data_IF_783448154857
#
_entry.id   IF_783448154857
#
_cell.length_a   1.000
_cell.length_b   1.000
_cell.length_c   1.000
_cell.angle_alpha   90.00
_cell.angle_beta   90.00
_cell.angle_gamma   90.00
#
_symmetry.space_group_name_H-M   'P 1'
#
loop_
_entity.id
_entity.type
_entity.pdbx_description
1 polymer ?
#
# COMPACT_ATOMS: atom_id res chain seq x y z
N UNK A 1 13.24 -11.72 11.85
CA UNK A 1 13.90 -10.40 11.34
C UNK A 1 14.94 -10.58 10.16
N UNK A 2 15.96 -11.29 10.19
CA UNK A 2 17.26 -11.89 8.86
C UNK A 2 16.23 -12.22 7.21
N UNK A 3 15.22 -12.88 7.78
CA UNK A 3 14.62 -13.17 6.25
C UNK A 3 13.69 -12.27 5.81
N UNK A 4 13.20 -11.18 6.62
CA UNK A 4 13.10 -9.67 6.20
C UNK A 4 14.06 -9.22 5.52
N UNK A 5 14.69 -8.97 5.77
CA UNK A 5 15.96 -8.03 5.94
C UNK A 5 16.90 -8.50 4.60
N UNK A 6 16.80 -9.64 4.14
CA UNK A 6 16.87 -10.68 3.01
C UNK A 6 16.60 -10.68 2.05
N UNK A 7 14.86 -10.57 2.42
CA UNK A 7 13.93 -10.28 1.26
C UNK A 7 13.92 -8.78 0.27
N UNK A 8 14.84 -7.86 1.12
CA UNK A 8 14.21 -6.54 0.98
C UNK A 8 15.77 -6.28 -0.10
N UNK A 9 16.54 -6.70 0.86
CA UNK A 9 18.01 -6.75 -0.21
C UNK A 9 18.07 -7.60 -0.97
N UNK A 10 17.38 -8.21 -1.64
CA UNK A 10 16.97 -9.05 -2.76
C UNK A 10 16.35 -8.28 -3.29
N UNK A 11 15.09 -7.95 -3.21
CA UNK A 11 14.50 -6.84 -4.30
C UNK A 11 15.07 -5.38 -4.50
N UNK A 12 16.40 -4.66 -3.53
CA UNK A 12 16.93 -3.75 -4.03
C UNK A 12 18.29 -4.44 -5.10
N UNK A 13 18.71 -5.79 -5.13
CA UNK A 13 19.46 -6.22 -5.88
C UNK A 13 18.90 -6.49 -7.34
N UNK A 14 17.61 -6.91 -7.00
CA UNK A 14 17.10 -6.88 -8.63
C UNK A 14 16.96 -5.88 -9.21
N UNK A 15 16.58 -4.36 -8.23
CA UNK A 15 16.78 -3.36 -9.22
C UNK A 15 17.58 -3.05 -9.55
N UNK A 16 19.23 -3.15 -9.28
CA UNK A 16 20.27 -3.16 -9.40
C UNK A 16 20.91 -3.84 -10.57
N UNK A 17 20.99 -5.10 -11.08
CA UNK A 17 21.08 -5.72 -11.67
C UNK A 17 20.26 -6.48 -12.79
N UNK A 18 20.87 -5.85 -14.01
CA UNK A 18 20.01 -5.88 -15.62
C UNK A 18 19.80 -7.38 -15.60
N UNK A 19 20.82 -8.44 -15.55
CA UNK A 19 20.71 -9.78 -16.00
C UNK A 19 19.81 -10.66 -14.98
N UNK A 20 19.55 -10.09 -13.78
CA UNK A 20 18.94 -10.84 -12.81
C UNK A 20 17.16 -10.40 -12.78
N UNK A 21 17.16 -8.89 -13.71
CA UNK A 21 16.05 -8.34 -14.20
C UNK A 21 15.22 -9.29 -15.59
N UNK A 22 15.95 -9.53 -16.06
CA UNK A 22 15.69 -10.01 -17.60
C UNK A 22 15.26 -11.60 -17.13
N UNK A 23 15.62 -12.56 -16.48
CA UNK A 23 15.32 -13.18 -15.63
C UNK A 23 13.39 -13.41 -15.36
N UNK A 24 13.30 -12.43 -14.25
CA UNK A 24 11.95 -11.61 -13.90
C UNK A 24 10.71 -11.98 -15.15
N UNK A 25 11.30 -11.64 -16.11
CA UNK A 25 10.54 -11.39 -17.50
C UNK A 25 10.68 -12.14 -18.79
N UNK A 26 11.00 -13.34 -18.42
CA UNK A 26 11.83 -14.35 -18.58
C UNK A 26 10.18 -15.20 -18.85
N UNK A 27 9.87 -16.46 -19.70
CA UNK A 27 8.68 -17.13 -19.64
C UNK A 27 9.84 -18.46 -19.09
N UNK A 28 9.04 -19.31 -18.80
CA UNK A 28 8.99 -21.00 -18.26
C UNK A 28 9.06 -21.44 -19.61
N UNK A 29 10.48 -22.76 -19.37
CA UNK A 29 10.13 -23.73 -20.17
C UNK A 29 10.00 -25.59 -19.61
N UNK A 30 9.09 -25.99 -20.40
CA UNK A 30 7.70 -25.79 -21.62
C UNK A 30 6.78 -25.38 -20.72
N UNK A 31 6.33 -24.08 -21.62
CA UNK A 31 4.63 -24.11 -21.08
C UNK A 31 4.51 -22.27 -21.53
N UNK A 32 5.79 -21.99 -21.83
CA UNK A 32 5.68 -20.40 -21.99
C UNK A 32 4.82 -18.91 -20.65
N UNK A 33 4.70 -19.68 -19.54
CA UNK A 33 4.58 -19.20 -18.04
C UNK A 33 5.69 -18.03 -17.83
N UNK A 34 4.86 -16.70 -17.22
CA UNK A 34 5.90 -16.01 -16.77
C UNK A 34 5.52 -16.20 -14.73
N UNK A 35 6.30 -17.09 -14.40
CA UNK A 35 6.23 -17.73 -13.28
C UNK A 35 6.82 -16.42 -12.14
N UNK A 36 7.97 -16.11 -12.67
CA UNK A 36 9.46 -15.36 -11.89
C UNK A 36 8.12 -13.74 -11.65
N UNK A 37 7.77 -13.35 -12.46
CA UNK A 37 6.88 -12.38 -12.87
C UNK A 37 5.83 -12.40 -11.47
N UNK A 38 4.91 -13.25 -12.03
CA UNK A 38 3.59 -13.89 -11.23
C UNK A 38 4.29 -13.66 -9.85
N UNK A 39 5.13 -14.54 -9.23
CA UNK A 39 5.15 -14.71 -7.84
C UNK A 39 5.84 -13.20 -7.37
N UNK A 40 6.22 -12.68 -8.17
CA UNK A 40 6.92 -10.79 -7.28
C UNK A 40 5.61 -10.07 -7.55
N UNK A 41 4.46 -10.20 -7.95
CA UNK A 41 3.90 -9.68 -8.34
C UNK A 41 2.48 -10.10 -7.53
N UNK A 42 2.09 -11.20 -6.87
CA UNK A 42 1.16 -11.85 -6.27
C UNK A 42 1.92 -11.39 -4.61
N UNK A 43 3.15 -11.55 -4.41
CA UNK A 43 3.70 -10.94 -3.52
C UNK A 43 3.79 -9.38 -2.61
N UNK A 44 3.88 -8.91 -3.65
CA UNK A 44 3.74 -7.67 -3.70
C UNK A 44 2.68 -6.70 -3.52
N UNK A 45 2.04 -7.63 -4.03
CA UNK A 45 0.22 -7.05 -4.21
C UNK A 45 -0.56 -7.37 -2.94
N UNK A 46 -0.18 -8.57 -2.84
CA UNK A 46 -0.66 -9.40 -1.84
C UNK A 46 -0.38 -8.68 -0.32
N UNK A 47 0.93 -8.60 -0.21
CA UNK A 47 1.22 -7.76 1.07
C UNK A 47 0.59 -5.85 1.33
N UNK A 48 0.91 -5.47 0.10
CA UNK A 48 0.46 -4.20 -0.01
C UNK A 48 -1.31 -3.86 0.26
N UNK A 49 -1.91 -4.86 -0.17
CA UNK A 49 -3.39 -5.25 -0.19
C UNK A 49 -3.90 -5.75 1.33
N UNK A 50 -2.96 -6.49 2.10
CA UNK A 50 -3.35 -7.02 3.57
C UNK A 50 -3.11 -6.11 4.22
N UNK A 51 -2.18 -4.97 4.00
CA UNK A 51 -1.70 -3.96 4.97
C UNK A 51 -2.82 -2.98 4.81
N UNK A 52 -3.07 -2.74 3.22
CA UNK A 52 -4.65 -1.90 3.73
C UNK A 52 -5.50 -2.21 3.71
N UNK A 53 -6.07 -3.12 3.81
CA UNK A 53 -7.05 -3.88 4.52
C UNK A 53 -7.08 -4.06 6.10
N UNK A 54 -5.92 -4.05 6.39
CA UNK A 54 -5.49 -3.69 7.68
C UNK A 54 -6.09 -2.73 8.09
N UNK A 55 -5.17 -2.01 8.04
CA UNK A 55 -4.93 -0.27 7.97
C UNK A 55 -6.32 0.15 8.11
N UNK A 56 -7.40 -0.19 6.70
CA UNK A 56 -8.59 0.41 6.78
C UNK A 56 -9.98 -0.14 7.58
N UNK A 57 -9.48 -1.32 8.36
CA UNK A 57 -10.32 -1.89 8.95
C UNK A 57 -9.96 -1.41 10.61
N UNK A 58 -9.05 -1.20 11.29
CA UNK A 58 -8.18 -0.49 12.39
C UNK A 58 -8.83 1.58 12.24
N UNK A 59 -9.35 1.71 11.11
CA UNK A 59 -9.81 3.11 10.80
C UNK A 59 -11.56 2.72 11.56
N UNK A 60 -12.33 2.31 10.95
CA UNK A 60 -13.42 2.10 11.28
C UNK A 60 -13.77 2.46 12.78
N UNK A 61 -14.72 3.77 13.07
CA UNK A 61 -15.04 3.86 14.34
C UNK A 61 -16.16 2.70 15.01
N UNK A 62 -16.39 2.66 16.28
CA UNK A 62 -16.87 1.98 16.44
C UNK A 62 -18.29 2.21 16.01
N UNK A 63 -18.93 1.46 15.73
CA UNK A 63 -20.68 2.09 15.20
C UNK A 63 -21.43 2.34 16.63
N UNK A 64 -22.11 3.32 16.69
CA UNK A 64 -22.67 3.27 18.13
C UNK A 64 -23.95 2.48 17.55
N UNK A 65 -24.22 1.47 18.55
CA UNK A 65 -25.33 0.80 18.85
C UNK A 65 -26.56 1.82 18.96
N UNK A 66 -27.23 1.34 17.75
CA UNK A 66 -28.54 2.24 17.62
C UNK A 66 -29.43 1.85 18.94
N UNK A 67 -30.00 2.57 20.16
CA UNK A 67 -30.56 2.75 21.22
C UNK A 67 -31.37 2.99 20.71
N UNK A 68 -32.51 2.00 20.46
CA UNK A 68 -34.11 3.24 21.19
C UNK A 68 -34.35 3.99 21.80
N UNK A 69 -35.02 5.16 21.32
CA UNK A 69 -34.86 6.68 22.04
C UNK A 69 -35.80 6.20 23.32
N UNK A 70 -35.52 6.04 24.52
CA UNK A 70 -36.33 6.45 25.80
C UNK A 70 -36.05 5.68 26.68
N UNK A 71 -35.25 6.84 27.54
CA UNK A 71 -34.61 6.38 29.00
C UNK A 71 -33.80 7.89 29.50
N UNK A 72 -34.10 8.03 30.78
CA UNK A 72 -33.53 9.20 31.01
C UNK A 72 -31.95 8.87 32.14
N UNK A 73 -30.87 9.29 31.62
CA UNK A 73 -29.88 9.30 32.78
C UNK A 73 -29.79 8.58 33.73
N UNK A 74 -28.36 7.69 33.86
CA UNK A 74 -27.96 7.35 34.80
C UNK A 74 -26.69 6.15 34.32
N UNK A 75 -25.58 6.52 33.55
CA UNK A 75 -24.82 5.21 33.69
C UNK A 75 -23.12 5.97 33.58
N UNK A 76 -22.43 5.54 34.59
CA UNK A 76 -20.77 6.03 34.17
C UNK A 76 -20.00 4.88 33.66
N UNK A 77 -20.53 4.06 33.49
CA UNK A 77 -19.95 2.73 33.30
C UNK A 77 -18.85 2.61 31.65
N UNK A 78 -20.21 3.77 30.83
CA UNK A 78 -19.93 3.23 29.21
C UNK A 78 -18.55 4.27 29.11
N UNK A 79 -18.04 5.47 29.23
CA UNK A 79 -17.24 6.24 29.12
C UNK A 79 -16.09 5.16 29.05
N UNK A 80 -15.68 4.09 30.22
CA UNK A 80 -14.25 3.47 30.47
C UNK A 80 -14.13 2.33 28.94
N UNK A 81 -15.51 2.04 28.71
CA UNK A 81 -15.17 1.15 27.60
C UNK A 81 -14.92 1.43 26.20
N UNK A 82 -15.53 2.78 25.82
CA UNK A 82 -15.08 3.97 24.87
C UNK A 82 -13.82 3.76 24.90
N UNK A 83 -13.41 4.51 26.24
CA UNK A 83 -11.64 5.08 26.59
C UNK A 83 -10.62 3.61 26.11
N UNK A 84 -11.29 2.38 26.56
CA UNK A 84 -10.58 1.17 26.19
C UNK A 84 -10.34 0.41 24.73
N UNK A 85 -11.82 0.78 24.49
CA UNK A 85 -11.93 0.40 22.59
C UNK A 85 -10.80 1.36 21.98
N UNK A 86 -10.67 2.78 22.48
CA UNK A 86 -9.62 3.71 21.37
C UNK A 86 -8.47 3.05 22.13
N UNK A 87 -7.93 2.83 22.66
CA UNK A 87 -6.79 3.13 23.19
C UNK A 87 -6.09 0.99 22.87
N UNK A 88 -7.30 0.40 22.39
CA UNK A 88 -7.38 -0.92 21.69
C UNK A 88 -6.69 -0.76 20.11
N UNK A 89 -7.48 0.46 19.90
CA UNK A 89 -7.90 0.63 18.00
C UNK A 89 -6.09 1.55 17.81
N UNK A 90 -5.93 2.05 18.63
CA UNK A 90 -4.88 2.68 18.56
C UNK A 90 -3.24 2.00 18.55
N UNK A 91 -3.14 0.90 19.54
CA UNK A 91 -2.29 -0.02 19.97
C UNK A 91 -2.74 -0.88 18.57
N UNK A 92 -3.36 -1.19 17.81
CA UNK A 92 -3.42 -2.25 16.62
C UNK A 92 -3.02 -1.22 15.44
N UNK A 93 -3.16 0.15 15.33
CA UNK A 93 -2.54 1.01 14.22
C UNK A 93 -1.28 1.01 14.69
N UNK A 94 -0.48 1.26 15.56
CA UNK A 94 0.98 1.20 16.15
C UNK A 94 1.51 -0.30 15.63
N UNK A 95 0.87 -1.11 15.95
CA UNK A 95 1.40 -3.04 15.01
C UNK A 95 1.56 -2.81 14.08
N UNK A 96 0.54 -2.23 13.16
CA UNK A 96 0.16 -2.10 11.94
C UNK A 96 1.79 -1.87 11.13
N UNK A 97 1.77 -0.48 11.70
CA UNK A 97 2.65 0.64 11.09
C UNK A 97 4.02 -0.12 11.49
N UNK A 98 4.50 -1.34 12.30
CA UNK A 98 5.59 -1.36 12.98
C UNK A 98 6.04 -2.40 11.29
N UNK A 99 5.37 -3.08 11.15
CA UNK A 99 5.47 -3.73 9.37
C UNK A 99 5.27 -3.03 8.19
N UNK A 100 5.32 -1.30 8.46
CA UNK A 100 5.73 -0.45 7.06
C UNK A 100 6.68 -0.46 6.07
N UNK A 101 7.81 -0.78 6.98
CA UNK A 101 9.05 -0.80 6.14
C UNK A 101 9.02 -1.94 4.72
N UNK A 102 8.14 -2.91 5.34
CA UNK A 102 8.51 -3.86 4.23
C UNK A 102 7.55 -3.90 2.86
N UNK A 103 6.13 -2.84 3.51
CA UNK A 103 5.28 -2.59 2.31
C UNK A 103 6.08 -0.84 1.74
N UNK A 104 6.50 -0.24 2.18
CA UNK A 104 7.55 1.04 1.59
C UNK A 104 8.46 -0.03 0.42
N UNK A 105 9.32 -0.75 0.86
CA UNK A 105 10.19 -1.63 -0.50
C UNK A 105 9.33 -2.50 -1.08
N UNK A 106 8.38 -3.05 -0.94
CA UNK A 106 7.35 -3.84 -1.47
C UNK A 106 6.78 -2.97 -2.69
N UNK A 107 6.17 -1.71 -2.32
CA UNK A 107 6.03 -0.86 -3.07
C UNK A 107 7.05 0.07 -4.53
N UNK A 108 7.94 0.22 -3.47
CA UNK A 108 8.95 0.95 -4.27
C UNK A 108 9.66 0.00 -5.36
N UNK A 109 9.68 -1.65 -4.92
CA UNK A 109 9.68 -2.78 -5.89
C UNK A 109 9.26 -3.01 -7.09
N UNK A 110 8.08 -2.89 -7.17
CA UNK A 110 6.82 -3.82 -7.68
C UNK A 110 6.71 -2.18 -9.00
N UNK A 111 6.64 -0.55 -8.04
CA UNK A 111 6.77 -0.06 -9.20
C UNK A 111 7.99 0.58 -10.01
N UNK A 112 8.96 -0.14 -9.92
CA UNK A 112 10.34 -0.05 -10.63
C UNK A 112 10.67 -1.49 -11.27
N UNK A 113 10.18 -2.14 -11.09
CA UNK A 113 9.77 -3.40 -12.19
C UNK A 113 8.77 -3.07 -13.14
N UNK A 114 8.07 -2.16 -12.75
CA UNK A 114 6.87 -1.98 -13.50
C UNK A 114 7.15 -0.65 -14.45
N UNK A 115 7.97 -0.11 -14.44
CA UNK A 115 8.57 0.98 -15.04
C UNK A 115 9.27 0.31 -15.90
N UNK A 116 10.79 -0.40 -15.56
CA UNK A 116 11.33 -0.92 -16.31
C UNK A 116 10.96 -1.77 -17.27
N UNK A 117 10.00 -2.16 -17.06
CA UNK A 117 8.98 -3.09 -18.48
C UNK A 117 8.96 -2.55 -19.41
N UNK A 118 8.82 -1.41 -19.56
CA UNK A 118 9.04 -0.81 -20.64
C UNK A 118 9.90 -0.64 -21.35
N UNK A 119 11.21 -1.01 -20.98
CA UNK A 119 11.99 -1.49 -22.17
C UNK A 119 12.68 -2.67 -21.87
N UNK A 120 12.32 -3.78 -20.59
CA UNK A 120 13.14 -4.60 -20.56
C UNK A 120 12.28 -5.95 -20.86
N UNK A 121 10.33 -5.51 -20.70
CA UNK A 121 9.77 -6.78 -20.63
C UNK A 121 9.22 -6.93 -22.29
N UNK A 122 10.03 -8.39 -23.19
CA UNK A 122 9.80 -7.93 -24.26
C UNK A 122 8.45 -9.19 -24.58
N UNK A 123 7.54 -9.77 -24.03
CA UNK A 123 6.19 -9.99 -23.92
C UNK A 123 5.52 -9.76 -23.14
N UNK A 124 5.39 -8.10 -22.51
CA UNK A 124 4.50 -7.42 -22.20
C UNK A 124 3.63 -7.90 -20.98
N UNK A 125 4.32 -9.25 -20.33
CA UNK A 125 3.72 -9.88 -19.36
C UNK A 125 3.36 -8.66 -18.39
N UNK A 126 4.46 -8.12 -17.81
CA UNK A 126 4.69 -6.32 -16.57
C UNK A 126 2.98 -5.70 -16.84
N UNK A 127 2.94 -5.31 -17.93
CA UNK A 127 2.06 -4.73 -18.90
C UNK A 127 0.61 -4.69 -18.86
N UNK A 128 0.49 -6.23 -18.97
CA UNK A 128 -1.16 -7.21 -18.33
C UNK A 128 -1.20 -6.54 -16.79
N UNK A 129 -0.47 -6.30 -16.02
CA UNK A 129 -0.56 -6.48 -15.01
C UNK A 129 -0.79 -4.75 -13.97
N UNK A 130 -0.34 -4.20 -14.86
CA UNK A 130 0.08 -2.73 -14.30
C UNK A 130 -1.17 -2.39 -13.88
N UNK A 131 -2.56 -2.53 -14.00
CA UNK A 131 -3.62 -2.35 -13.87
C UNK A 131 -4.04 -2.76 -11.92
N UNK A 132 -3.69 -3.70 -11.94
CA UNK A 132 -3.90 -4.50 -10.97
C UNK A 132 -2.67 -3.80 -10.01
N UNK A 133 -1.36 -3.23 -9.81
CA UNK A 133 -0.29 -2.71 -9.75
C UNK A 133 -0.67 -1.18 -9.10
N UNK A 134 -1.21 -0.63 -10.21
CA UNK A 134 -2.07 1.04 -10.03
C UNK A 134 -3.23 1.19 -8.56
N UNK A 135 -4.02 -0.03 -8.88
CA UNK A 135 -5.23 0.11 -8.08
C UNK A 135 -4.81 -0.27 -6.57
N UNK A 136 -3.87 -1.52 -6.56
CA UNK A 136 -3.28 -1.53 -5.35
C UNK A 136 -2.59 -0.52 -4.53
N UNK A 137 -1.73 0.41 -5.41
CA UNK A 137 -0.83 1.23 -5.16
C UNK A 137 -1.88 2.57 -4.32
N UNK A 138 -2.77 2.93 -5.00
CA UNK A 138 -3.93 3.61 -4.90
C UNK A 138 -4.74 3.70 -3.82
N UNK A 139 -5.40 2.15 -3.54
CA UNK A 139 -6.29 1.40 -2.08
C UNK A 139 -4.88 1.85 -1.02
N UNK A 140 -3.55 1.71 -0.91
CA UNK A 140 -2.74 1.64 -0.12
C UNK A 140 -2.91 3.31 0.14
N UNK A 141 -2.64 4.14 -1.10
CA UNK A 141 -2.77 5.39 -0.62
C UNK A 141 -4.32 6.10 0.28
N UNK A 142 -5.21 5.82 -0.35
CA UNK A 142 -6.98 5.56 -0.13
C UNK A 142 -6.73 5.46 1.97
N UNK A 143 -6.36 4.07 2.39
CA UNK A 143 -6.11 3.70 3.32
C UNK A 143 -5.24 5.04 4.56
N UNK A 144 -4.08 5.09 3.96
CA UNK A 144 -3.15 5.86 4.58
C UNK A 144 -3.95 7.75 4.82
N UNK A 145 -4.83 7.69 3.86
CA UNK A 145 -5.75 9.26 3.82
C UNK A 145 -6.32 9.09 4.84
N UNK A 146 -7.29 8.14 5.14
CA UNK A 146 -8.49 7.84 5.94
C UNK A 146 -8.15 8.01 7.07
N UNK A 147 -6.48 6.91 7.70
CA UNK A 147 -6.10 6.76 8.70
C UNK A 147 -5.59 8.33 9.08
N UNK A 148 -5.23 9.22 8.44
CA UNK A 148 -4.67 10.52 8.63
C UNK A 148 -5.78 11.48 8.85
N UNK A 149 -7.06 11.56 8.52
CA UNK A 149 -8.14 11.96 9.13
C UNK A 149 -8.70 11.17 10.46
N UNK A 150 -8.72 10.50 10.73
CA UNK A 150 -9.04 9.95 11.69
C UNK A 150 -8.17 10.02 13.22
N UNK A 151 -7.92 10.88 13.29
CA UNK A 151 -7.48 11.84 14.67
C UNK A 151 -6.68 10.84 15.98
N UNK A 152 -6.59 9.30 15.28
CA UNK A 152 -5.78 8.02 15.99
C UNK A 152 -4.64 8.43 16.46
N UNK A 153 -3.40 8.91 16.15
CA UNK A 153 -2.48 9.36 16.38
C UNK A 153 -1.95 10.33 16.99
N UNK A 154 -2.85 11.49 17.33
CA UNK A 154 -2.91 12.35 18.62
C UNK A 154 -2.47 12.62 19.67
N UNK A 155 -2.63 11.13 21.05
CA UNK A 155 -2.40 11.17 22.25
C UNK A 155 -1.62 10.02 22.80
N UNK A 156 -0.72 10.48 23.04
CA UNK A 156 -0.07 10.31 24.19
C UNK A 156 1.33 9.63 23.94
N UNK A 157 2.35 10.37 24.84
CA UNK A 157 4.12 10.57 25.52
C UNK A 157 4.96 9.03 25.74
N UNK A 158 5.88 8.79 24.09
CA UNK A 158 6.48 7.69 24.12
C UNK A 158 7.40 8.01 23.19
N UNK A 159 8.64 7.38 23.06
CA UNK A 159 9.56 7.37 22.44
C UNK A 159 9.21 6.88 20.68
N UNK A 160 8.50 6.10 20.75
CA UNK A 160 7.89 5.14 19.66
C UNK A 160 6.97 5.46 18.75
N UNK A 161 5.96 6.85 19.10
CA UNK A 161 5.17 7.76 18.53
C UNK A 161 5.60 8.42 17.39
N UNK A 162 7.29 8.88 17.94
CA UNK A 162 8.07 9.87 16.51
C UNK A 162 8.10 8.40 15.36
N UNK A 163 8.66 7.27 15.93
CA UNK A 163 9.30 6.24 14.57
C UNK A 163 7.98 6.07 13.91
N UNK A 164 6.66 5.70 14.63
CA UNK A 164 5.49 5.19 14.34
C UNK A 164 4.87 6.49 13.00
N UNK A 165 5.13 7.65 13.63
CA UNK A 165 4.65 8.97 13.03
C UNK A 165 5.63 8.97 11.69
N UNK A 166 7.29 8.98 11.74
CA UNK A 166 7.97 8.86 10.50
C UNK A 166 7.44 7.59 9.45
N UNK A 167 8.04 6.43 10.14
CA UNK A 167 7.15 5.74 9.09
C UNK A 167 5.69 5.44 8.57
N UNK A 168 4.88 6.22 8.55
CA UNK A 168 3.48 6.40 8.41
C UNK A 168 3.87 7.99 7.46
N UNK A 169 4.43 8.72 7.65
CA UNK A 169 4.94 9.92 6.47
C UNK A 169 5.87 9.03 5.06
N UNK A 170 6.80 8.12 5.64
CA UNK A 170 7.65 7.39 4.78
C UNK A 170 6.45 6.24 3.92
N UNK A 171 5.40 5.80 4.27
CA UNK A 171 4.75 5.11 3.57
C UNK A 171 3.99 5.86 2.71
N UNK A 172 3.35 7.24 3.58
CA UNK A 172 2.65 8.29 2.21
C UNK A 172 3.10 8.57 1.05
N UNK A 173 4.70 8.60 1.23
CA UNK A 173 5.92 9.43 0.29
C UNK A 173 5.87 8.59 -0.70
N UNK A 174 6.39 6.82 0.20
CA UNK A 174 6.52 5.73 -0.95
C UNK A 174 5.69 5.60 -1.57
N UNK A 175 4.16 5.34 -1.68
CA UNK A 175 3.17 5.31 -2.30
C UNK A 175 2.71 6.45 -3.23
N UNK A 176 2.56 7.14 -2.98
CA UNK A 176 2.81 8.68 -3.64
C UNK A 176 3.58 8.90 -4.65
N UNK A 177 5.45 8.30 -4.20
CA UNK A 177 6.30 8.16 -5.23
C UNK A 177 6.30 7.18 -6.29
N UNK A 178 5.79 6.06 -5.56
CA UNK A 178 5.71 4.68 -6.66
C UNK A 178 4.14 5.15 -7.72
N UNK A 179 3.22 5.91 -7.16
CA UNK A 179 2.49 6.36 -8.58
C UNK A 179 2.58 6.95 -9.16
N UNK A 180 3.94 7.67 -8.87
CA UNK A 180 4.01 9.25 -10.29
C UNK A 180 4.65 8.44 -10.90
N UNK A 181 5.73 7.86 -10.27
CA UNK A 181 6.75 6.99 -11.20
C UNK A 181 6.49 6.07 -12.38
N UNK A 182 5.05 5.58 -12.10
CA UNK A 182 4.23 4.74 -12.90
C UNK A 182 3.77 5.89 -13.91
N UNK A 183 3.12 6.51 -13.17
CA UNK A 183 1.76 7.71 -14.23
C UNK A 183 3.22 8.42 -15.26
N UNK A 184 4.21 8.93 -14.46
CA UNK A 184 4.84 9.45 -15.52
C UNK A 184 5.30 8.79 -17.01
N UNK A 185 5.68 8.03 -16.38
CA UNK A 185 6.57 6.82 -17.24
C UNK A 185 5.42 6.21 -18.54
N UNK A 186 4.16 5.61 -17.93
CA UNK A 186 3.07 5.57 -18.86
C UNK A 186 2.40 6.49 -19.63
N UNK A 187 2.56 7.69 -19.27
CA UNK A 187 1.51 8.98 -19.37
C UNK A 187 1.02 8.61 -20.94
N UNK A 188 1.85 8.77 -21.84
CA UNK A 188 1.33 8.72 -23.15
C UNK A 188 0.81 7.13 -23.87
N UNK A 189 0.60 6.07 -22.24
CA UNK A 189 0.05 5.09 -22.39
C UNK A 189 -1.10 4.81 -21.83
N UNK A 190 -1.79 5.42 -21.02
CA UNK A 190 -2.36 5.10 -19.81
C UNK A 190 -4.03 4.91 -20.72
N UNK A 191 -4.12 5.34 -21.73
CA UNK A 191 -5.50 5.10 -22.42
C UNK A 191 -5.52 3.53 -23.11
N UNK A 192 -4.18 2.80 -23.27
CA UNK A 192 -4.51 1.78 -23.84
C UNK A 192 -4.09 0.43 -22.46
N UNK A 193 -4.26 1.15 -21.12
CA UNK A 193 -3.87 -0.15 -19.66
C UNK A 193 -5.07 -0.69 -19.55
N UNK A 194 -6.46 -0.07 -20.24
CA UNK A 194 -7.39 -0.80 -19.64
C UNK A 194 -7.87 -0.21 -18.27
N UNK A 195 -7.42 0.79 -18.27
CA UNK A 195 -7.84 1.19 -16.19
C UNK A 195 -9.39 2.03 -16.50
N UNK A 196 -10.26 1.83 -15.25
CA UNK A 196 -11.53 1.92 -15.11
C UNK A 196 -11.49 3.43 -14.94
N UNK A 197 -12.08 4.31 -15.89
CA UNK A 197 -12.67 5.67 -15.99
C UNK A 197 -12.48 6.25 -14.31
N UNK A 198 -12.86 6.03 -13.51
CA UNK A 198 -12.46 6.36 -12.25
C UNK A 198 -11.08 6.13 -11.82
N UNK A 199 -10.05 5.29 -11.86
CA UNK A 199 -9.03 5.58 -11.47
C UNK A 199 -8.19 6.33 -12.66
N UNK A 200 -8.50 6.48 -13.83
CA UNK A 200 -8.06 7.09 -15.30
C UNK A 200 -8.27 8.94 -14.45
N UNK A 201 -9.22 9.25 -13.84
CA UNK A 201 -9.21 10.51 -13.08
C UNK A 201 -8.35 10.94 -12.13
N UNK A 202 -8.58 9.72 -11.38
CA UNK A 202 -6.64 9.62 -10.17
C UNK A 202 -5.69 10.25 -11.00
N UNK A 203 -5.33 9.24 -12.18
CA UNK A 203 -4.17 9.06 -12.43
C UNK A 203 -4.02 10.86 -13.06
N UNK A 204 -5.05 11.27 -13.41
CA UNK A 204 -5.22 12.84 -14.35
C UNK A 204 -4.47 13.76 -13.10
N UNK A 205 -5.14 13.64 -11.89
CA UNK A 205 -4.61 14.52 -10.56
C UNK A 205 -3.66 13.99 -10.50
N UNK A 206 -2.72 13.24 -10.53
CA UNK A 206 -0.77 13.18 -10.52
C UNK A 206 0.10 13.41 -11.45
N UNK A 207 -1.34 13.27 -12.74
CA UNK A 207 -0.37 13.98 -13.67
C UNK A 207 -0.04 15.60 -13.99
N UNK A 208 -1.22 16.17 -13.47
CA UNK A 208 -1.53 17.15 -13.31
C UNK A 208 -0.53 18.08 -11.83
N UNK A 209 0.01 17.24 -11.11
CA UNK A 209 1.21 17.38 -10.00
C UNK A 209 0.20 18.01 -9.19
N UNK A 210 -1.03 17.49 -8.53
CA UNK A 210 -2.17 18.37 -7.70
C UNK A 210 -2.35 17.32 -6.35
N UNK A 211 -1.53 16.26 -6.44
CA UNK A 211 -1.78 15.14 -5.14
C UNK A 211 -0.08 15.24 -4.33
#
# INVERSE_FOLDING_TARGET
>A
MLQQQALIAALIEARIDKARRGVLFTLSQPGGHPYNWNCVVEKCTGLIKKFSDDLSTACIKPQEPKLPLGVPSSTMTDVSAFQKQYIYQGGKVCHILFNGQTIIWAADAISSLAVLSLNEDSYGIAQKDLPLIINTLLALKQALDKLQKSNIMTKKQHGDDKFIKQIFHSLRAAAKRSLYRIVTCFEIYIGDLGLETTTVEQLHSFLAYRE
#
